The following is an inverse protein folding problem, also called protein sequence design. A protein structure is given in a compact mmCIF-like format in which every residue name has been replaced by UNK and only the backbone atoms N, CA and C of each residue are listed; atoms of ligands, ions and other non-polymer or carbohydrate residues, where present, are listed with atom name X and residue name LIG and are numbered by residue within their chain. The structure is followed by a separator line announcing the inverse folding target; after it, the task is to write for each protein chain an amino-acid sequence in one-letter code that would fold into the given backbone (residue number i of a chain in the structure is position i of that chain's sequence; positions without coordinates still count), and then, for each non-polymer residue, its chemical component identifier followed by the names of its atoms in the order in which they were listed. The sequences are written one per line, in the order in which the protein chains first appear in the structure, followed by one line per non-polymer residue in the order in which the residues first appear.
data_IF_799067410126
#
_entry.id   IF_799067410126
#
_cell.length_a   1.000
_cell.length_b   1.000
_cell.length_c   1.000
_cell.angle_alpha   90.00
_cell.angle_beta   90.00
_cell.angle_gamma   90.00
#
_symmetry.space_group_name_H-M   'P 1'
#
loop_
_entity.id
_entity.type
_entity.pdbx_description
1 polymer ?
#
# COMPACT_ATOMS: atom_id res chain seq x y z
N UNK A 1 -0.24 30.58 -23.04
CA UNK A 1 -2.23 30.07 -22.88
C UNK A 1 -2.43 29.31 -24.00
N UNK A 2 -1.37 28.48 -24.04
CA UNK A 2 -1.51 27.43 -25.28
C UNK A 2 -1.04 25.74 -24.96
N UNK A 3 -1.42 25.07 -23.80
CA UNK A 3 -1.17 23.52 -23.44
C UNK A 3 -2.08 22.75 -22.89
N UNK A 4 -3.57 23.46 -22.94
CA UNK A 4 -5.01 22.49 -21.96
C UNK A 4 -5.59 22.12 -22.69
N UNK A 5 -5.56 21.98 -23.85
CA UNK A 5 -6.56 21.55 -25.13
C UNK A 5 -5.95 20.14 -25.77
N UNK A 6 -5.09 19.54 -26.03
CA UNK A 6 -4.83 18.58 -26.19
C UNK A 6 -5.05 17.40 -26.25
N UNK A 7 -5.55 17.18 -24.77
CA UNK A 7 -5.92 15.86 -24.56
C UNK A 7 -7.76 15.67 -24.51
N UNK A 8 -8.87 16.63 -24.60
CA UNK A 8 -9.94 16.66 -24.83
C UNK A 8 -10.10 15.64 -26.02
N UNK A 9 -10.12 16.28 -27.22
CA UNK A 9 -9.92 16.33 -29.04
C UNK A 9 -9.52 15.06 -28.55
N UNK A 10 -8.75 14.13 -28.80
CA UNK A 10 -8.28 12.66 -29.49
C UNK A 10 -8.48 11.92 -28.99
N UNK A 11 -8.77 11.72 -27.34
CA UNK A 11 -9.18 10.49 -26.09
C UNK A 11 -9.80 10.05 -27.13
N UNK A 12 -11.44 9.79 -27.59
CA UNK A 12 -11.81 8.87 -28.02
C UNK A 12 -11.63 8.20 -29.36
N UNK A 13 -10.99 8.99 -30.48
CA UNK A 13 -10.75 8.79 -31.78
C UNK A 13 -9.91 7.70 -31.73
N UNK A 14 -8.75 7.54 -30.58
CA UNK A 14 -7.77 6.56 -30.64
C UNK A 14 -8.47 5.52 -30.50
N UNK A 15 -9.42 5.10 -29.96
CA UNK A 15 -10.68 3.63 -29.41
C UNK A 15 -11.43 3.53 -30.63
N UNK A 16 -12.06 4.46 -31.38
CA UNK A 16 -12.89 4.32 -32.83
C UNK A 16 -12.32 4.36 -33.88
N UNK A 17 -10.77 4.90 -34.44
CA UNK A 17 -10.69 5.32 -35.13
C UNK A 17 -9.47 4.35 -35.62
N UNK A 18 -9.12 3.43 -35.00
CA UNK A 18 -7.85 2.80 -35.70
C UNK A 18 -8.37 1.24 -35.84
N UNK A 19 -8.85 1.55 -37.58
CA UNK A 19 -9.16 -0.23 -37.99
C UNK A 19 -8.48 -1.29 -38.03
N UNK A 20 -8.34 -2.60 -37.07
CA UNK A 20 -7.51 -2.94 -36.50
C UNK A 20 -7.48 -4.07 -37.87
N UNK A 21 -8.72 -4.16 -38.81
CA UNK A 21 -8.44 -5.67 -39.62
C UNK A 21 -6.68 -5.55 -40.88
N UNK A 22 -6.07 -4.40 -40.79
CA UNK A 22 -5.01 -3.82 -41.20
C UNK A 22 -3.58 -4.48 -40.97
N UNK A 23 -3.59 -5.03 -39.42
CA UNK A 23 -2.37 -5.40 -38.92
C UNK A 23 -2.43 -6.81 -38.68
N UNK A 24 -1.71 -7.58 -39.97
CA UNK A 24 -1.69 -9.03 -39.66
C UNK A 24 -0.82 -9.20 -38.38
N UNK A 25 -0.69 -10.58 -38.14
CA UNK A 25 -0.18 -11.54 -36.62
C UNK A 25 -0.53 -10.81 -35.63
N UNK A 26 -1.38 -11.21 -35.07
CA UNK A 26 -1.95 -11.70 -33.29
C UNK A 26 -0.74 -11.37 -32.42
N UNK A 27 0.13 -11.98 -32.60
CA UNK A 27 1.41 -11.22 -32.07
C UNK A 27 1.72 -9.36 -31.55
N UNK A 28 1.47 -9.13 -33.10
CA UNK A 28 1.96 -7.46 -32.84
C UNK A 28 0.85 -7.34 -32.54
N UNK A 29 -0.82 -7.18 -32.54
CA UNK A 29 -1.63 -6.60 -32.20
C UNK A 29 -1.66 -6.92 -30.44
N UNK A 30 -1.03 -7.93 -29.68
CA UNK A 30 -1.45 -8.10 -28.36
C UNK A 30 0.00 -6.97 -27.77
N UNK A 31 1.13 -6.82 -28.23
CA UNK A 31 1.96 -6.36 -28.16
C UNK A 31 1.73 -4.42 -28.06
N UNK A 32 1.40 -4.02 -29.03
CA UNK A 32 0.35 -2.44 -29.35
C UNK A 32 -0.47 -2.09 -28.33
N UNK A 33 -1.51 -3.31 -28.04
CA UNK A 33 -2.92 -2.85 -26.91
C UNK A 33 -1.98 -2.78 -25.42
N UNK A 34 -0.72 -3.76 -25.43
CA UNK A 34 -0.33 -3.74 -24.08
C UNK A 34 0.22 -2.16 -24.05
N UNK A 35 1.40 -2.25 -24.93
CA UNK A 35 1.93 -0.67 -24.92
C UNK A 35 0.85 0.72 -25.07
N UNK A 36 -0.17 0.60 -25.34
CA UNK A 36 -1.77 1.85 -25.46
C UNK A 36 -1.85 1.57 -23.80
N UNK A 37 -2.07 0.69 -23.52
CA UNK A 37 -2.83 0.37 -21.46
C UNK A 37 -1.83 0.78 -20.77
N UNK A 38 -0.60 0.39 -21.40
CA UNK A 38 0.37 1.05 -19.85
C UNK A 38 0.93 2.44 -20.33
N UNK A 39 0.71 3.00 -21.63
CA UNK A 39 0.87 4.62 -21.24
C UNK A 39 -0.28 5.25 -20.85
N UNK A 40 -1.66 4.97 -20.86
CA UNK A 40 -2.67 5.90 -20.78
C UNK A 40 -2.81 5.49 -18.91
N UNK A 41 -2.22 4.10 -18.52
CA UNK A 41 -2.40 4.07 -17.07
C UNK A 41 -1.53 5.41 -16.24
N UNK A 42 -0.51 5.26 -17.05
CA UNK A 42 0.76 6.10 -16.50
C UNK A 42 0.57 7.57 -16.31
N UNK A 43 0.05 8.15 -17.97
CA UNK A 43 -0.78 9.32 -17.88
C UNK A 43 -1.65 9.77 -17.08
N UNK A 44 -2.83 8.67 -16.88
CA UNK A 44 -4.40 9.26 -16.16
C UNK A 44 -3.63 9.36 -14.64
N UNK A 45 -2.63 8.41 -14.23
CA UNK A 45 -1.95 8.75 -12.83
C UNK A 45 -1.26 9.85 -12.59
N UNK A 46 -0.30 10.32 -13.62
CA UNK A 46 0.06 11.86 -13.13
C UNK A 46 -0.97 12.79 -13.18
N UNK A 47 -2.11 12.70 -14.34
CA UNK A 47 -2.53 13.55 -14.38
C UNK A 47 -3.51 13.61 -12.70
N UNK A 48 -3.86 12.18 -12.36
CA UNK A 48 -3.87 12.10 -10.97
C UNK A 48 -3.69 12.89 -10.00
N UNK A 49 -2.45 12.68 -9.91
CA UNK A 49 -1.22 13.49 -9.16
C UNK A 49 -1.60 14.45 -8.84
N UNK A 50 -1.21 15.06 -10.21
CA UNK A 50 -1.18 16.28 -10.82
C UNK A 50 -2.33 17.72 -10.20
N UNK A 51 -3.56 16.92 -10.55
CA UNK A 51 -4.57 18.05 -10.35
C UNK A 51 -5.03 17.94 -8.92
N UNK A 52 -4.40 17.01 -7.99
CA UNK A 52 -4.43 16.99 -6.65
C UNK A 52 -3.47 17.46 -5.84
N UNK A 53 -2.72 18.30 -6.41
CA UNK A 53 -1.60 19.38 -6.06
C UNK A 53 -1.90 20.94 -6.44
N UNK A 54 -3.33 20.97 -6.54
CA UNK A 54 -3.73 22.55 -6.33
C UNK A 54 -4.16 22.97 -5.43
N UNK A 55 -3.26 23.54 -4.65
CA UNK A 55 -2.98 24.45 -3.69
C UNK A 55 -2.52 25.37 -3.00
N UNK A 56 -2.96 26.65 -2.49
CA UNK A 56 -2.25 28.00 -1.93
C UNK A 56 -1.74 27.46 -0.76
N UNK A 57 -1.56 25.85 0.04
CA UNK A 57 -1.06 26.28 1.45
C UNK A 57 -0.19 25.14 1.42
N UNK A 58 0.86 25.17 2.29
CA UNK A 58 1.82 23.88 2.84
C UNK A 58 1.19 22.71 2.58
N UNK A 59 1.69 21.81 1.94
CA UNK A 59 1.33 20.15 2.08
C UNK A 59 2.72 19.13 1.77
N UNK A 60 2.31 18.52 2.11
CA UNK A 60 2.73 17.01 1.94
C UNK A 60 2.37 15.69 1.45
N UNK A 61 3.24 14.90 1.55
CA UNK A 61 2.83 13.44 1.27
C UNK A 61 3.12 12.61 2.21
N UNK A 62 1.81 11.68 2.89
CA UNK A 62 2.26 10.38 3.12
C UNK A 62 2.83 9.21 2.83
N UNK A 63 4.24 9.25 3.17
CA UNK A 63 5.25 7.93 2.99
C UNK A 63 5.64 6.86 3.66
N UNK A 64 4.89 5.58 3.25
CA UNK A 64 5.28 3.99 4.14
C UNK A 64 6.27 3.21 3.91
N UNK A 65 7.01 3.92 2.59
CA UNK A 65 7.88 3.44 1.53
C UNK A 65 7.06 1.60 0.66
N UNK A 66 5.90 1.87 1.01
CA UNK A 66 4.99 0.54 0.56
C UNK A 66 4.79 1.27 -1.15
N UNK A 67 4.92 0.73 -2.02
CA UNK A 67 4.83 0.69 -3.53
C UNK A 67 3.86 2.14 -3.77
N UNK A 68 2.73 2.15 -3.50
CA UNK A 68 1.46 3.30 -3.84
C UNK A 68 2.39 4.91 -3.42
N UNK A 69 2.31 4.71 -1.73
CA UNK A 69 2.87 5.82 -1.12
C UNK A 69 3.78 6.49 -2.07
N UNK A 70 4.61 5.31 -2.31
CA UNK A 70 6.46 5.41 -3.01
C UNK A 70 5.92 6.40 -4.30
N UNK A 71 5.01 5.36 -4.79
CA UNK A 71 5.10 6.39 -6.10
C UNK A 71 4.21 7.31 -6.60
N UNK A 72 3.20 8.06 -5.81
CA UNK A 72 2.67 9.13 -5.36
C UNK A 72 3.94 10.32 -4.98
N UNK A 73 4.54 10.00 -3.56
CA UNK A 73 5.59 10.61 -3.23
C UNK A 73 6.56 11.39 -4.73
N UNK A 74 6.80 10.27 -5.63
CA UNK A 74 7.67 10.32 -6.42
C UNK A 74 7.16 10.93 -7.84
N UNK A 75 5.58 11.13 -8.41
CA UNK A 75 5.21 12.06 -8.78
C UNK A 75 5.31 13.31 -8.41
N UNK A 76 4.91 13.47 -7.24
CA UNK A 76 4.46 15.12 -6.26
C UNK A 76 6.14 15.62 -6.78
N UNK A 77 7.60 14.96 -5.85
CA UNK A 77 8.78 15.09 -6.00
C UNK A 77 9.15 15.67 -7.60
N UNK A 78 9.06 14.73 -8.60
CA UNK A 78 9.52 15.16 -9.60
C UNK A 78 8.22 16.41 -10.41
N UNK A 79 7.25 16.31 -9.89
CA UNK A 79 6.66 17.55 -10.41
C UNK A 79 6.87 19.01 -10.07
N UNK A 80 6.77 18.73 -8.79
CA UNK A 80 7.47 20.11 -7.94
C UNK A 80 8.90 20.59 -8.35
N UNK A 81 9.89 19.29 -9.16
CA UNK A 81 10.90 20.01 -9.27
C UNK A 81 11.03 21.18 -10.49
N UNK A 82 9.97 21.24 -11.36
CA UNK A 82 9.95 21.92 -12.53
C UNK A 82 8.85 23.16 -12.53
N UNK A 83 8.44 23.45 -11.38
CA UNK A 83 7.08 23.89 -10.87
C UNK A 83 7.55 25.77 -10.11
N UNK A 84 6.92 26.42 -10.38
CA UNK A 84 6.63 27.68 -9.42
C UNK A 84 6.33 27.63 -8.16
N UNK A 85 5.72 26.45 -7.76
CA UNK A 85 5.10 26.59 -6.86
C UNK A 85 6.42 25.59 -5.54
N UNK A 86 8.07 25.23 -6.16
CA UNK A 86 8.66 25.01 -5.42
C UNK A 86 9.57 25.85 -5.22
N UNK A 87 9.60 27.04 -5.82
CA UNK A 87 10.36 28.19 -5.53
C UNK A 87 9.88 29.03 -4.23
N UNK A 88 8.26 28.96 -4.39
CA UNK A 88 7.45 30.25 -3.36
C UNK A 88 7.76 29.49 -1.98
N UNK A 89 7.91 27.71 -1.56
CA UNK A 89 7.78 27.43 -0.46
C UNK A 89 9.20 26.51 0.73
N UNK A 90 10.04 26.88 -0.80
CA UNK A 90 11.59 26.40 -0.49
C UNK A 90 12.01 25.12 -0.72
N UNK A 91 11.76 25.07 -2.10
CA UNK A 91 12.35 23.98 -2.82
C UNK A 91 12.27 22.27 -2.51
N UNK A 92 12.34 21.93 -1.47
CA UNK A 92 11.84 20.84 -1.09
C UNK A 92 10.56 20.06 -0.68
N UNK A 93 10.13 18.71 -0.89
CA UNK A 93 8.81 17.77 -0.30
C UNK A 93 9.16 17.31 0.47
N UNK A 94 7.93 17.75 1.58
CA UNK A 94 7.80 17.35 3.12
C UNK A 94 7.27 15.61 3.02
N UNK A 95 7.76 14.66 3.45
CA UNK A 95 7.35 13.38 3.33
C UNK A 95 7.08 12.90 5.02
N UNK A 96 5.95 12.26 5.11
CA UNK A 96 5.87 11.96 6.89
C UNK A 96 5.81 10.49 6.79
N UNK A 97 5.84 9.94 7.84
CA UNK A 97 5.60 8.66 8.14
C UNK A 97 5.29 8.07 9.83
N UNK A 98 4.84 7.43 9.98
CA UNK A 98 4.43 7.13 11.28
C UNK A 98 4.67 5.51 11.45
N UNK A 99 5.76 5.00 12.65
CA UNK A 99 5.19 3.78 13.28
C UNK A 99 5.77 3.50 14.56
N UNK A 100 6.27 2.25 14.91
CA UNK A 100 6.82 2.33 16.18
C UNK A 100 8.43 1.91 16.31
N UNK A 101 9.12 2.86 17.25
CA UNK A 101 10.74 2.90 16.39
C UNK A 101 10.81 1.00 16.37
N UNK A 102 12.16 1.26 15.12
CA UNK A 102 12.77 0.29 14.56
C UNK A 102 11.83 -0.83 13.18
N UNK A 103 10.35 0.17 13.27
CA UNK A 103 9.31 -0.96 12.31
C UNK A 103 10.09 -0.69 10.63
N UNK A 104 9.64 -2.06 10.31
CA UNK A 104 9.86 -1.75 8.51
C UNK A 104 9.20 -0.54 8.35
N UNK A 105 8.60 0.13 7.94
CA UNK A 105 7.53 0.98 7.68
C UNK A 105 8.26 1.73 7.38
N UNK A 106 8.90 2.21 8.15
CA UNK A 106 9.82 3.59 8.73
C UNK A 106 10.76 3.42 8.21
N UNK A 107 11.44 1.98 8.00
CA UNK A 107 12.94 1.71 7.58
C UNK A 107 12.94 1.65 5.97
N UNK A 108 11.78 1.91 5.52
CA UNK A 108 11.54 1.83 3.78
C UNK A 108 10.95 2.67 3.44
N UNK A 109 10.24 4.13 4.30
CA UNK A 109 9.97 5.35 4.20
C UNK A 109 11.27 5.82 3.56
N UNK A 110 12.44 5.94 4.63
CA UNK A 110 13.34 6.51 4.96
C UNK A 110 14.18 6.28 3.45
N UNK A 111 14.72 4.92 2.69
CA UNK A 111 15.18 4.61 1.81
C UNK A 111 14.19 5.07 0.42
N UNK A 112 12.86 5.26 0.46
CA UNK A 112 12.19 6.09 -0.47
C UNK A 112 12.66 7.81 -0.55
N UNK A 113 12.54 8.45 0.58
CA UNK A 113 12.75 9.54 1.09
C UNK A 113 13.90 10.08 0.69
N UNK A 114 15.42 9.04 1.04
CA UNK A 114 16.53 9.38 0.68
C UNK A 114 16.88 9.56 -0.62
N UNK A 115 15.96 8.49 -1.47
CA UNK A 115 15.66 8.39 -3.49
C UNK A 115 15.18 9.77 -3.60
N UNK A 116 14.19 9.89 -3.38
CA UNK A 116 13.56 11.03 -3.46
C UNK A 116 14.31 12.76 -3.60
N UNK A 117 15.37 12.48 -2.04
CA UNK A 117 15.72 13.83 -2.19
C UNK A 117 14.69 15.01 -0.92
N UNK A 118 13.35 13.83 -0.05
CA UNK A 118 12.68 14.73 0.22
C UNK A 118 12.57 15.08 1.52
N UNK A 119 12.38 15.89 2.00
CA UNK A 119 12.19 16.32 3.82
C UNK A 119 11.94 15.49 4.54
N UNK A 120 12.44 14.05 4.95
CA UNK A 120 11.34 13.23 5.68
C UNK A 120 11.52 13.58 7.12
N UNK A 121 10.10 13.20 7.48
CA UNK A 121 9.39 13.24 9.24
C UNK A 121 8.91 12.04 9.40
N UNK A 122 10.32 11.64 10.37
CA UNK A 122 9.62 9.87 10.93
C UNK A 122 8.94 10.07 12.38
N UNK A 123 7.77 10.06 12.58
CA UNK A 123 7.13 9.88 14.21
C UNK A 123 6.82 8.36 14.30
N UNK A 124 7.70 8.64 15.65
CA UNK A 124 7.49 7.42 16.88
C UNK A 124 5.70 7.92 17.31
N UNK A 125 5.60 6.63 18.18
CA UNK A 125 4.09 7.01 18.78
C UNK A 125 4.35 6.37 19.85
N UNK A 126 3.89 6.24 21.25
CA UNK A 126 3.99 5.19 22.31
C UNK A 126 2.40 5.22 22.99
N UNK A 127 1.48 6.54 22.75
CA UNK A 127 0.68 6.83 23.15
C UNK A 127 -0.85 5.96 22.41
N UNK A 128 -0.32 4.89 21.59
CA UNK A 128 -1.44 4.44 20.95
C UNK A 128 -2.69 4.15 21.66
N UNK A 129 -2.20 3.36 22.70
CA UNK A 129 -3.64 2.75 23.90
C UNK A 129 -4.06 4.11 24.44
N UNK A 130 -3.91 5.26 25.00
CA UNK A 130 -4.33 6.20 25.19
C UNK A 130 -5.22 6.84 24.36
N UNK A 131 -5.07 7.32 23.14
CA UNK A 131 -5.95 7.59 21.67
C UNK A 131 -6.66 7.10 21.12
N UNK A 132 -7.14 5.56 22.45
CA UNK A 132 -8.03 4.72 21.19
C UNK A 132 -9.53 5.53 21.23
N UNK A 133 -9.88 5.93 22.43
CA UNK A 133 -11.41 6.85 22.54
C UNK A 133 -11.31 7.64 21.78
N UNK A 134 -10.82 8.74 21.56
CA UNK A 134 -10.37 9.98 20.62
C UNK A 134 -10.40 8.95 19.33
N UNK A 135 -9.87 8.03 18.95
CA UNK A 135 -9.84 8.09 17.26
C UNK A 135 -11.52 7.19 17.37
N UNK A 136 -11.65 6.35 18.18
CA UNK A 136 -13.01 5.85 18.19
C UNK A 136 -14.16 7.09 17.82
N UNK A 137 -14.22 7.71 18.70
CA UNK A 137 -15.23 9.26 18.32
C UNK A 137 -15.14 9.72 17.06
N UNK A 138 -13.61 9.64 16.45
CA UNK A 138 -13.57 10.86 15.32
C UNK A 138 -13.71 9.68 14.08
N UNK A 139 -13.68 8.98 13.92
CA UNK A 139 -14.07 7.67 12.76
C UNK A 139 -15.11 7.06 12.89
N UNK A 140 -15.84 7.18 14.42
CA UNK A 140 -17.04 6.79 14.31
C UNK A 140 -17.08 5.29 13.78
N UNK A 141 -16.61 4.48 14.42
CA UNK A 141 -16.78 2.88 14.05
C UNK A 141 -16.10 1.80 15.05
N UNK A 142 -16.69 0.63 14.98
CA UNK A 142 -15.78 -0.47 16.10
C UNK A 142 -15.19 -1.35 15.16
N UNK A 143 -14.88 -1.44 13.91
CA UNK A 143 -13.98 -1.57 13.06
C UNK A 143 -12.92 -2.30 13.26
N UNK A 144 -12.33 -3.52 14.01
CA UNK A 144 -10.80 -3.67 14.62
C UNK A 144 -9.75 -2.94 13.68
N UNK A 145 -10.27 -3.37 11.91
CA UNK A 145 -8.97 -3.32 11.07
C UNK A 145 -8.72 -2.02 11.02
N UNK A 146 -9.88 -1.20 10.94
CA UNK A 146 -10.08 0.12 10.50
C UNK A 146 -9.68 0.94 11.65
N UNK A 147 -10.01 0.39 13.52
CA UNK A 147 -9.30 1.76 14.05
C UNK A 147 -7.83 1.06 14.40
N UNK A 148 -7.66 -0.12 14.29
CA UNK A 148 -6.02 -0.68 14.61
C UNK A 148 -4.81 0.82 13.21
N UNK A 149 -5.77 0.70 12.01
CA UNK A 149 -5.01 1.73 11.04
C UNK A 149 -5.08 3.26 11.05
N UNK A 150 -6.43 3.24 11.93
CA UNK A 150 -6.68 4.61 11.86
C UNK A 150 -5.79 5.57 13.24
N UNK A 151 -5.62 4.79 14.27
CA UNK A 151 -4.43 5.35 15.34
C UNK A 151 -3.69 5.80 15.06
N UNK A 152 -2.46 4.99 14.10
CA UNK A 152 -1.11 5.80 13.63
C UNK A 152 -1.54 7.15 12.94
N UNK A 153 -2.41 6.87 11.76
CA UNK A 153 -2.79 8.15 11.02
C UNK A 153 -3.76 9.28 11.88
N UNK A 154 -4.12 9.21 12.62
CA UNK A 154 -4.40 10.03 13.37
C UNK A 154 -3.55 10.87 14.33
N UNK A 155 -2.22 10.26 15.01
CA UNK A 155 -1.29 10.60 15.82
C UNK A 155 -0.35 11.48 14.84
N UNK A 156 -0.16 10.80 13.74
CA UNK A 156 0.93 11.37 12.98
C UNK A 156 -0.43 12.58 12.10
N UNK A 157 -1.23 12.97 11.68
CA UNK A 157 -2.16 14.13 11.60
C UNK A 157 -1.67 14.96 12.42
N UNK A 158 -1.73 14.88 13.56
CA UNK A 158 -1.77 15.82 14.96
C UNK A 158 0.07 16.55 14.55
N UNK A 159 0.90 15.14 14.37
CA UNK A 159 2.34 15.95 14.49
C UNK A 159 2.32 17.04 13.09
N UNK A 160 1.86 16.16 11.76
CA UNK A 160 1.87 16.94 10.73
C UNK A 160 0.74 17.83 10.71
N UNK A 161 -0.03 18.97 11.42
CA UNK A 161 -0.11 20.04 11.78
C UNK A 161 0.13 20.82 12.56
N UNK A 162 0.85 20.58 12.89
CA UNK A 162 1.73 20.97 14.58
C UNK A 162 2.83 21.85 13.20
N UNK A 163 3.54 21.17 12.46
CA UNK A 163 4.04 21.79 11.12
C UNK A 163 3.22 22.44 10.54
N UNK A 164 2.36 22.90 10.89
CA UNK A 164 1.84 24.24 9.95
C UNK A 164 1.13 23.59 9.02
N UNK A 165 1.32 21.58 7.93
CA UNK A 165 0.61 21.37 7.36
C UNK A 165 -0.82 21.76 7.58
N UNK A 166 -1.10 21.93 5.80
CA UNK A 166 -2.99 21.52 5.91
C UNK A 166 -3.73 20.97 4.51
N UNK A 167 -2.32 20.33 4.12
CA UNK A 167 -2.96 19.21 3.17
C UNK A 167 -1.71 17.91 3.05
N UNK A 168 -2.37 16.80 3.04
CA UNK A 168 -1.52 15.93 2.29
C UNK A 168 -2.01 14.58 1.40
N UNK A 169 -1.39 14.67 0.20
CA UNK A 169 -1.44 13.11 -0.64
C UNK A 169 -1.23 11.93 0.09
N UNK A 170 -1.93 11.27 -0.37
CA UNK A 170 -1.54 9.87 0.28
C UNK A 170 -2.10 8.36 -1.29
N UNK A 171 -1.23 7.21 -1.19
CA UNK A 171 -1.75 5.84 -2.05
C UNK A 171 -2.59 5.26 -2.09
N UNK A 172 -4.34 5.19 -0.76
CA UNK A 172 -5.06 4.83 -0.44
C UNK A 172 -6.05 4.46 -1.76
N UNK A 173 -6.46 3.68 -1.83
CA UNK A 173 -7.38 3.59 -3.27
C UNK A 173 -6.77 2.08 -4.28
N UNK A 174 -5.34 1.67 -3.85
CA UNK A 174 -4.99 1.30 -5.09
C UNK A 174 -5.10 -0.44 -4.90
N UNK A 175 -4.91 -0.77 -3.66
CA UNK A 175 -5.12 -2.27 -3.28
C UNK A 175 -6.00 -2.55 -4.10
N UNK A 176 -7.41 -1.60 -3.77
CA UNK A 176 -8.59 -2.20 -4.20
C UNK A 176 -9.13 -2.12 -5.29
N UNK A 177 -8.06 -1.66 -6.53
CA UNK A 177 -8.13 -1.17 -7.70
C UNK A 177 -7.91 -2.02 -8.26
N UNK A 178 -6.17 -2.31 -7.68
CA UNK A 178 -5.29 -3.14 -8.54
C UNK A 178 -5.22 -4.90 -7.79
N UNK A 179 -5.96 -5.22 -6.75
CA UNK A 179 -5.95 -6.58 -5.98
C UNK A 179 -4.88 -6.64 -5.56
N UNK A 180 -4.48 -5.50 -4.26
CA UNK A 180 -3.25 -5.89 -3.70
C UNK A 180 -2.99 -6.48 -2.48
N UNK A 181 -3.93 -6.95 -2.15
CA UNK A 181 -4.14 -7.53 -0.55
C UNK A 181 -3.84 -9.01 -1.21
N UNK A 182 -2.65 -9.41 -0.32
CA UNK A 182 -2.30 -10.96 -0.35
C UNK A 182 -3.56 -12.03 -0.21
N UNK A 183 -4.98 -11.69 -0.11
CA UNK A 183 -5.71 -13.04 -0.43
C UNK A 183 -6.37 -13.10 -2.37
N UNK A 184 -6.31 -11.97 -2.64
CA UNK A 184 -6.37 -12.04 -4.00
C UNK A 184 -5.49 -13.13 -5.21
N UNK A 185 -4.13 -13.68 -4.11
CA UNK A 185 -3.53 -14.60 -4.71
C UNK A 185 -4.43 -15.58 -4.78
N UNK A 186 -5.56 -16.00 -3.76
CA UNK A 186 -6.31 -17.29 -3.99
C UNK A 186 -7.13 -16.64 -5.31
N UNK A 187 -7.74 -15.94 -5.56
CA UNK A 187 -8.79 -15.81 -6.39
C UNK A 187 -9.25 -16.38 -7.40
N UNK A 188 -9.99 -17.27 -7.78
CA UNK A 188 -9.78 -18.59 -8.22
C UNK A 188 -10.08 -18.18 -10.25
N UNK A 189 -10.18 -17.01 -10.29
CA UNK A 189 -10.53 -16.53 -11.89
C UNK A 189 -10.64 -15.33 -11.80
N UNK A 190 -10.55 -14.58 -13.15
CA UNK A 190 -10.54 -13.01 -13.14
C UNK A 190 -11.69 -12.59 -12.83
N UNK A 191 -13.07 -13.14 -12.97
CA UNK A 191 -14.49 -12.70 -12.93
C UNK A 191 -14.52 -12.48 -11.42
N UNK A 192 -13.96 -13.51 -10.60
CA UNK A 192 -14.17 -13.06 -9.23
C UNK A 192 -13.18 -12.19 -8.69
N UNK A 193 -11.77 -11.93 -9.29
CA UNK A 193 -11.03 -11.01 -8.69
C UNK A 193 -12.06 -9.50 -9.39
N UNK A 194 -12.26 -9.22 -10.39
CA UNK A 194 -13.05 -8.06 -10.79
C UNK A 194 -14.13 -7.61 -9.98
N UNK A 195 -14.64 -8.73 -9.69
CA UNK A 195 -16.07 -8.65 -8.83
C UNK A 195 -15.75 -7.95 -7.31
N UNK A 196 -14.57 -8.71 -7.24
CA UNK A 196 -14.30 -7.98 -5.77
C UNK A 196 -13.70 -7.20 -5.42
N UNK A 197 -12.50 -6.75 -6.72
CA UNK A 197 -12.13 -5.47 -6.44
C UNK A 197 -13.44 -4.39 -7.14
N UNK A 198 -14.45 -4.38 -7.56
CA UNK A 198 -15.41 -4.16 -7.59
C UNK A 198 -16.37 -3.50 -6.48
N UNK A 199 -16.42 -4.86 -5.81
CA UNK A 199 -17.06 -4.86 -4.42
C UNK A 199 -16.39 -3.96 -3.53
N UNK A 200 -14.81 -3.80 -3.53
CA UNK A 200 -14.07 -3.10 -2.90
C UNK A 200 -14.26 -1.72 -2.88
N UNK A 201 -13.72 -1.10 -3.92
CA UNK A 201 -14.35 0.05 -4.72
C UNK A 201 -15.48 0.61 -4.34
N UNK A 202 -16.51 -0.27 -4.08
CA UNK A 202 -17.93 0.60 -3.65
C UNK A 202 -18.12 0.60 -2.20
N UNK A 203 -17.46 -0.51 -1.51
CA UNK A 203 -17.16 -0.29 -0.03
C UNK A 203 -16.06 0.96 1.01
N UNK A 204 -15.41 0.75 -0.22
CA UNK A 204 -14.16 2.20 0.22
C UNK A 204 -14.67 2.78 1.46
N UNK A 205 -15.81 3.72 1.07
CA UNK A 205 -16.50 4.80 2.16
C UNK A 205 -16.74 4.26 3.61
N UNK A 206 -17.05 3.46 3.70
CA UNK A 206 -17.45 2.30 4.89
C UNK A 206 -15.88 2.39 5.50
N UNK A 207 -14.60 2.30 4.82
CA UNK A 207 -13.61 1.55 5.30
C UNK A 207 -12.09 2.67 5.09
N UNK A 208 -11.55 2.66 4.29
CA UNK A 208 -9.67 3.64 4.14
C UNK A 208 -10.61 4.48 3.61
N UNK A 209 -11.28 5.33 2.66
CA UNK A 209 -11.86 6.51 2.72
C UNK A 209 -12.68 6.85 3.97
N UNK A 210 -13.03 5.93 5.15
CA UNK A 210 -13.24 6.88 6.10
C UNK A 210 -12.28 7.13 7.42
N UNK A 211 -11.41 6.07 7.28
CA UNK A 211 -10.19 6.40 7.88
C UNK A 211 -9.17 7.43 7.23
N UNK A 212 -9.06 7.58 6.00
CA UNK A 212 -8.08 8.49 5.74
C UNK A 212 -8.55 9.78 5.68
N UNK A 213 -10.04 9.76 5.66
CA UNK A 213 -10.83 11.11 5.91
C UNK A 213 -11.02 11.73 7.25
N UNK A 214 -11.04 10.99 8.19
CA UNK A 214 -11.87 11.44 9.29
C UNK A 214 -10.24 11.37 10.20
N UNK A 215 -9.38 10.23 10.16
CA UNK A 215 -8.28 10.32 11.15
C UNK A 215 -7.27 11.75 10.83
N UNK A 216 -7.34 12.51 9.23
CA UNK A 216 -6.57 13.55 9.17
C UNK A 216 -7.75 14.75 9.81
N UNK A 217 -8.90 14.68 9.49
CA UNK A 217 -9.68 16.04 9.84
C UNK A 217 -9.64 15.97 11.15
N UNK A 218 -9.99 15.22 11.84
CA UNK A 218 -9.74 15.38 13.18
C UNK A 218 -8.54 16.83 14.06
N UNK A 219 -7.98 16.59 12.78
CA UNK A 219 -6.38 17.66 13.18
C UNK A 219 -6.33 18.80 12.20
N UNK A 220 -7.65 18.99 11.27
CA UNK A 220 -7.46 19.78 10.64
C UNK A 220 -6.70 19.43 9.06
N UNK A 221 -6.64 18.42 8.92
CA UNK A 221 -6.02 18.11 8.19
C UNK A 221 -6.23 17.18 6.52
N UNK A 222 -5.98 18.11 5.72
CA UNK A 222 -7.10 17.29 4.35
C UNK A 222 -6.61 16.38 3.49
N UNK A 223 -7.12 14.98 3.48
CA UNK A 223 -6.49 14.12 2.67
C UNK A 223 -6.87 14.03 1.39
N UNK A 224 -5.80 13.97 0.63
CA UNK A 224 -6.45 13.28 -1.35
C UNK A 224 -5.27 12.48 -1.57
N UNK A 225 -6.37 11.73 -2.32
CA UNK A 225 -6.17 10.32 -2.76
C UNK A 225 -6.05 10.01 -4.44
N UNK A 226 -4.90 9.88 -5.01
CA UNK A 226 -5.05 10.36 -6.81
C UNK A 226 -5.51 8.98 -7.00
N UNK A 227 -5.44 7.67 -6.57
CA UNK A 227 -5.76 6.35 -6.72
C UNK A 227 -7.56 6.43 -7.16
N UNK A 228 -7.96 7.32 -6.16
CA UNK A 228 -9.80 7.39 -6.24
C UNK A 228 -9.87 8.73 -7.32
N UNK A 229 -9.14 8.76 -7.93
CA UNK A 229 -9.40 9.57 -9.45
C UNK A 229 -10.71 8.78 -10.53
N UNK A 230 -11.34 9.50 -10.99
CA UNK A 230 -12.59 8.81 -11.60
C UNK A 230 -12.15 8.57 -13.36
N UNK A 231 -11.01 9.32 -13.66
CA UNK A 231 -10.65 9.12 -15.07
C UNK A 231 -9.70 7.71 -14.67
N UNK A 232 -8.92 7.86 -13.49
CA UNK A 232 -7.98 6.98 -13.62
C UNK A 232 -8.71 5.31 -13.23
N UNK A 233 -9.83 5.83 -12.41
CA UNK A 233 -10.74 4.50 -11.96
C UNK A 233 -11.22 3.83 -13.75
N UNK A 234 -11.80 4.96 -14.08
CA UNK A 234 -12.55 3.98 -15.54
C UNK A 234 -11.19 3.25 -16.07
N UNK A 235 -10.53 4.04 -16.35
CA UNK A 235 -8.88 3.22 -17.21
C UNK A 235 -8.44 2.07 -16.42
N UNK A 236 -8.28 2.18 -14.88
CA UNK A 236 -7.69 1.04 -14.16
C UNK A 236 -8.42 -0.06 -14.30
N UNK A 237 -10.27 -0.10 -14.49
CA UNK A 237 -10.97 -1.11 -14.03
C UNK A 237 -11.11 -1.48 -15.37
N UNK A 238 -10.93 -0.60 -16.38
CA UNK A 238 -10.98 -1.68 -17.82
C UNK A 238 -9.66 -1.98 -18.36
N UNK A 239 -8.79 -2.31 -17.38
CA UNK A 239 -7.69 -3.08 -17.89
C UNK A 239 -8.38 -4.52 -17.40
N UNK A 240 -7.90 -5.73 -18.47
CA UNK A 240 -8.42 -7.19 -18.04
C UNK A 240 -8.37 -7.47 -16.79
N UNK A 241 -9.21 -7.86 -15.91
CA UNK A 241 -8.84 -8.40 -14.87
C UNK A 241 -7.78 -10.11 -14.89
N UNK A 242 -7.56 -10.35 -15.93
CA UNK A 242 -6.60 -11.89 -16.05
C UNK A 242 -5.17 -10.86 -15.85
N UNK A 243 -5.35 -9.53 -16.49
CA UNK A 243 -3.49 -8.92 -16.36
C UNK A 243 -3.12 -8.32 -14.88
N UNK A 244 -4.38 -8.35 -14.02
CA UNK A 244 -3.92 -7.98 -12.43
C UNK A 244 -3.65 -9.25 -11.75
N UNK A 245 -3.96 -10.13 -12.01
CA UNK A 245 -4.16 -11.61 -11.36
C UNK A 245 -2.72 -11.70 -11.28
N UNK A 246 -2.59 -12.26 -9.79
CA UNK A 246 -1.32 -13.16 -9.93
C UNK A 246 -0.83 -14.70 -10.65
N UNK A 247 0.42 -14.35 -11.35
CA UNK A 247 0.83 -15.41 -12.12
C UNK A 247 2.67 -15.77 -11.90
N UNK A 248 2.16 -16.74 -10.95
CA UNK A 248 3.99 -17.03 -10.44
C UNK A 248 4.54 -17.57 -11.47
N UNK A 249 3.92 -18.04 -12.74
CA UNK A 249 4.98 -18.85 -13.75
C UNK A 249 5.01 -17.64 -14.89
N UNK A 250 4.86 -16.88 -15.05
CA UNK A 250 4.92 -14.93 -15.73
C UNK A 250 5.62 -14.13 -14.87
N UNK A 251 6.25 -14.67 -13.13
CA UNK A 251 6.67 -13.57 -12.19
C UNK A 251 5.76 -12.52 -11.99
N UNK A 252 5.18 -12.37 -12.21
CA UNK A 252 3.52 -11.75 -11.78
C UNK A 252 3.38 -12.01 -10.49
N UNK A 253 3.96 -10.58 -9.60
CA UNK A 253 2.98 -10.25 -7.84
C UNK A 253 2.00 -9.35 -7.93
N UNK A 254 1.03 -9.21 -6.91
CA UNK A 254 0.40 -8.08 -6.61
C UNK A 254 0.84 -6.56 -7.24
N UNK A 255 -0.18 -5.81 -8.04
CA UNK A 255 -0.42 -4.98 -8.70
C UNK A 255 0.58 -4.44 -9.67
N UNK A 256 0.76 -6.23 -10.21
CA UNK A 256 2.16 -5.84 -11.21
C UNK A 256 1.91 -4.89 -12.48
N UNK A 257 0.90 -5.03 -12.71
CA UNK A 257 0.20 -4.08 -14.24
C UNK A 257 0.61 -2.12 -13.27
N UNK A 258 0.66 -1.82 -12.56
CA UNK A 258 0.98 -0.96 -11.74
C UNK A 258 2.70 -0.81 -11.75
N UNK A 259 3.30 -1.80 -11.16
CA UNK A 259 4.59 -2.15 -11.42
C UNK A 259 5.31 -1.98 -12.48
N UNK A 260 4.98 -2.63 -13.33
CA UNK A 260 5.00 -2.42 -15.06
C UNK A 260 5.01 -0.99 -15.47
N UNK A 261 3.65 -0.47 -14.98
CA UNK A 261 3.33 0.73 -15.64
C UNK A 261 5.13 1.89 -15.87
N UNK A 262 5.30 1.61 -14.24
CA UNK A 262 6.36 2.96 -13.60
C UNK A 262 7.46 1.78 -14.22
N UNK A 263 7.81 1.29 -14.32
CA UNK A 263 9.24 0.46 -14.72
C UNK A 263 9.85 1.40 -15.39
N UNK A 264 10.21 2.64 -15.43
CA UNK A 264 11.51 3.06 -16.49
C UNK A 264 12.62 2.50 -15.83
N UNK A 265 12.95 1.88 -17.00
CA UNK A 265 14.83 1.88 -16.90
C UNK A 265 15.71 3.39 -17.00
N UNK A 266 15.60 4.26 -17.65
CA UNK A 266 15.98 5.42 -17.67
C UNK A 266 16.01 6.84 -16.83
N UNK A 267 14.41 6.79 -16.19
CA UNK A 267 14.19 7.70 -15.08
C UNK A 267 13.51 6.98 -14.14
N UNK A 268 13.97 5.90 -13.36
CA UNK A 268 12.84 4.89 -12.61
C UNK A 268 12.47 5.81 -11.34
N UNK A 269 10.83 5.51 -11.02
CA UNK A 269 9.75 6.36 -10.50
C UNK A 269 10.21 5.67 -9.08
N UNK A 270 10.67 5.03 -8.87
CA UNK A 270 10.84 4.17 -7.80
C UNK A 270 12.40 3.58 -7.10
N UNK A 271 13.26 3.51 -6.23
CA UNK A 271 14.86 2.71 -6.12
C UNK A 271 14.63 1.55 -6.65
N UNK A 272 15.52 1.58 -7.50
CA UNK A 272 15.87 0.35 -8.36
C UNK A 272 17.03 -0.89 -7.72
N UNK A 273 17.22 -1.88 -7.31
CA UNK A 273 18.21 -2.82 -7.52
C UNK A 273 18.22 -2.49 -9.11
N UNK A 274 19.37 -2.48 -8.72
CA UNK A 274 20.42 -1.96 -10.38
C UNK A 274 21.35 -3.11 -10.69
N UNK A 275 21.41 -3.80 -12.18
CA UNK A 275 22.24 -4.78 -12.37
C UNK A 275 23.34 -4.99 -11.92
N UNK A 276 24.19 -3.84 -11.75
CA UNK A 276 25.64 -4.03 -11.22
C UNK A 276 25.43 -3.71 -9.59
N UNK A 277 24.34 -3.74 -9.13
CA UNK A 277 24.07 -4.26 -7.46
C UNK A 277 23.93 -5.95 -7.90
N UNK A 278 23.17 -6.63 -8.62
CA UNK A 278 22.64 -7.61 -8.97
C UNK A 278 24.35 -8.81 -9.18
N UNK A 279 25.44 -8.09 -10.36
CA UNK A 279 26.46 -8.81 -10.75
C UNK A 279 27.34 -8.68 -9.20
N UNK A 280 27.21 -8.02 -8.27
CA UNK A 280 27.38 -7.83 -7.25
C UNK A 280 27.11 -9.08 -6.10
N UNK A 281 25.77 -9.14 -5.97
CA UNK A 281 25.30 -10.04 -5.72
C UNK A 281 25.82 -11.31 -4.51
N UNK A 282 26.62 -12.08 -5.15
CA UNK A 282 27.39 -13.39 -4.39
C UNK A 282 28.28 -12.86 -3.73
N UNK A 283 29.25 -11.49 -3.46
CA UNK A 283 30.00 -10.66 -2.70
C UNK A 283 29.75 -10.00 -1.81
N UNK A 284 28.14 -9.15 -2.15
CA UNK A 284 28.14 -8.71 -0.55
C UNK A 284 26.71 -10.07 0.12
N UNK A 285 26.25 -10.81 -0.38
CA UNK A 285 25.42 -11.72 0.38
C UNK A 285 25.69 -13.34 0.20
N UNK A 286 27.09 -13.68 0.25
CA UNK A 286 27.40 -15.00 -0.11
C UNK A 286 26.25 -16.48 0.52
N UNK A 287 25.53 -16.76 1.41
CA UNK A 287 24.99 -17.47 2.12
C UNK A 287 23.28 -16.86 0.94
N UNK A 288 22.71 -18.20 0.42
CA UNK A 288 21.76 -18.11 -0.25
C UNK A 288 21.20 -16.59 -1.27
N UNK A 289 22.35 -16.58 -1.56
CA UNK A 289 22.42 -15.17 -3.04
C UNK A 289 21.42 -14.58 -3.62
N UNK A 290 20.73 -13.94 -3.50
CA UNK A 290 19.57 -13.62 -4.09
C UNK A 290 19.67 -13.11 -5.77
N UNK A 291 18.68 -14.35 -6.65
CA UNK A 291 18.76 -14.85 -7.84
C UNK A 291 18.27 -13.58 -9.00
N UNK A 292 17.52 -12.97 -8.01
CA UNK A 292 16.20 -11.64 -8.17
C UNK A 292 16.50 -10.67 -7.54
N UNK A 293 16.16 -9.36 -8.77
CA UNK A 293 16.28 -8.13 -7.99
C UNK A 293 15.26 -7.77 -6.74
N UNK A 294 14.20 -8.07 -6.69
CA UNK A 294 13.04 -8.75 -5.69
C UNK A 294 14.03 -9.18 -4.60
N UNK A 295 14.37 -10.70 -4.57
CA UNK A 295 14.76 -11.05 -3.62
C UNK A 295 16.26 -10.30 -3.15
N UNK A 296 17.22 -9.83 -4.19
CA UNK A 296 18.22 -9.00 -3.32
C UNK A 296 17.55 -7.92 -2.51
N UNK A 297 16.85 -6.87 -3.53
CA UNK A 297 15.84 -5.59 -2.13
C UNK A 297 15.09 -6.48 -0.58
N UNK A 298 14.68 -7.94 -0.79
CA UNK A 298 14.10 -8.48 0.42
C UNK A 298 15.51 -8.84 1.09
N UNK A 299 16.98 -9.04 0.35
CA UNK A 299 17.75 -9.55 0.95
C UNK A 299 18.36 -8.18 1.79
N UNK A 300 18.48 -7.32 1.25
CA UNK A 300 18.69 -5.80 2.01
C UNK A 300 18.05 -5.89 3.23
N UNK A 301 16.83 -5.50 2.73
CA UNK A 301 15.76 -5.53 4.01
C UNK A 301 16.83 -6.37 5.32
N UNK A 302 16.12 -7.65 4.96
CA UNK A 302 16.64 -9.16 6.19
C UNK A 302 18.06 -8.06 6.58
N UNK A 303 18.95 -8.07 5.99
CA UNK A 303 20.52 -7.99 6.73
C UNK A 303 20.74 -6.73 7.40
N UNK A 304 19.70 -6.01 6.81
CA UNK A 304 19.87 -4.30 7.91
C UNK A 304 19.00 -5.13 9.15
N UNK A 305 18.05 -5.77 9.07
CA UNK A 305 17.77 -6.24 10.82
C UNK A 305 18.49 -7.17 11.34
N UNK A 306 18.98 -8.32 10.60
CA UNK A 306 19.69 -9.44 11.14
C UNK A 306 20.77 -9.56 10.39
N UNK A 307 22.18 -8.25 11.18
CA UNK A 307 22.69 -8.61 10.53
C UNK A 307 24.28 -9.31 11.29
N UNK A 308 23.60 -10.95 11.97
CA UNK A 308 24.31 -11.51 12.50
C UNK A 308 24.22 -13.24 11.49
N UNK A 309 25.42 -13.23 11.45
CA UNK A 309 25.54 -14.75 11.17
C UNK A 309 24.28 -16.32 11.18
N UNK A 310 24.11 -15.85 12.43
CA UNK A 310 23.36 -16.59 13.22
C UNK A 310 21.72 -16.86 12.19
N UNK A 311 21.56 -15.71 12.13
CA UNK A 311 19.51 -15.40 11.48
C UNK A 311 20.08 -15.58 10.23
N UNK A 312 21.21 -15.53 9.30
CA UNK A 312 20.79 -15.76 8.23
C UNK A 312 21.07 -17.36 7.95
N UNK A 313 21.54 -18.35 8.59
CA UNK A 313 21.47 -19.58 8.55
C UNK A 313 20.40 -19.80 9.19
N UNK A 314 18.73 -18.96 10.15
CA UNK A 314 17.78 -19.64 10.14
C UNK A 314 16.91 -19.44 8.66
N UNK A 315 17.50 -18.52 8.06
CA UNK A 315 16.38 -18.83 6.42
C UNK A 315 16.74 -20.09 5.37
N UNK A 316 15.72 -20.70 5.77
CA UNK A 316 16.19 -21.99 4.84
C UNK A 316 16.52 -21.30 3.18
N UNK A 317 17.42 -21.93 2.16
CA UNK A 317 17.53 -21.56 0.67
C UNK A 317 16.56 -22.21 -0.07
N UNK A 318 16.03 -21.77 -1.32
CA UNK A 318 15.24 -22.34 -2.14
C UNK A 318 13.99 -21.88 -2.37
N UNK A 319 13.22 -22.21 -2.98
CA UNK A 319 11.65 -21.79 -3.31
C UNK A 319 10.55 -21.79 -2.27
N UNK A 320 10.11 -21.04 -2.07
CA UNK A 320 8.49 -20.82 -0.97
C UNK A 320 7.44 -20.30 -1.42
N UNK A 321 6.43 -20.07 -0.76
CA UNK A 321 5.46 -19.40 -0.66
C UNK A 321 4.07 -19.64 0.42
N UNK A 322 3.33 -17.92 0.84
CA UNK A 322 2.23 -17.76 1.57
C UNK A 322 1.54 -16.28 1.00
N UNK A 323 0.63 -15.93 1.68
CA UNK A 323 -0.78 -16.25 2.38
C UNK A 323 -1.47 -15.36 2.18
N UNK A 324 -3.00 -15.49 3.60
CA UNK A 324 -4.15 -14.88 2.75
C UNK A 324 -4.71 -14.46 3.62
N UNK A 325 -6.26 -13.53 3.22
CA UNK A 325 -7.39 -12.95 4.27
C UNK A 325 -8.60 -13.73 4.20
N UNK A 326 -9.96 -13.69 4.68
CA UNK A 326 -11.06 -13.56 4.95
C UNK A 326 -11.55 -14.68 3.51
N UNK A 327 -12.28 -13.72 2.09
CA UNK A 327 -12.59 -14.07 1.24
C UNK A 327 -11.43 -15.55 0.60
N UNK A 328 -10.49 -15.26 1.71
CA UNK A 328 -9.37 -17.11 1.54
C UNK A 328 -10.13 -18.00 2.49
N UNK A 329 -11.26 -17.65 2.86
CA UNK A 329 -11.77 -18.89 3.69
C UNK A 329 -13.17 -19.95 3.12
N UNK A 330 -13.37 -18.52 2.14
CA UNK A 330 -14.08 -19.02 0.70
C UNK A 330 -13.35 -19.85 -0.22
N UNK A 331 -12.62 -19.44 -0.36
CA UNK A 331 -11.35 -20.06 -1.61
C UNK A 331 -10.80 -20.88 -1.45
N UNK A 332 -10.79 -21.29 0.14
CA UNK A 332 -9.43 -22.18 1.06
C UNK A 332 -9.88 -22.50 2.12
N UNK A 333 -10.80 -23.82 2.13
CA UNK A 333 -11.36 -24.90 3.13
C UNK A 333 -9.96 -24.73 4.65
N UNK A 334 -9.09 -24.89 4.29
CA UNK A 334 -8.09 -24.73 5.32
C UNK A 334 -8.42 -23.49 6.30
N UNK A 335 -8.27 -22.37 6.36
CA UNK A 335 -8.76 -21.11 6.86
C UNK A 335 -9.72 -21.25 7.96
N UNK A 336 -10.82 -21.87 7.58
CA UNK A 336 -12.03 -21.71 8.37
C UNK A 336 -12.00 -21.69 9.88
N UNK A 337 -11.16 -22.24 10.41
CA UNK A 337 -10.55 -22.34 11.89
C UNK A 337 -9.57 -21.40 12.61
N UNK A 338 -9.03 -20.54 11.48
CA UNK A 338 -8.23 -19.83 12.45
C UNK A 338 -8.76 -18.31 11.77
N UNK A 339 -9.42 -17.42 12.94
CA UNK A 339 -10.21 -16.22 12.29
C UNK A 339 -9.20 -15.10 13.14
N UNK A 340 -8.31 -14.90 13.24
CA UNK A 340 -7.91 -13.41 12.79
C UNK A 340 -7.95 -12.37 12.20
N UNK A 341 -8.88 -11.31 12.02
CA UNK A 341 -9.23 -10.07 11.12
C UNK A 341 -8.06 -9.66 10.05
N UNK A 342 -6.96 -9.42 10.87
CA UNK A 342 -5.92 -8.82 10.54
C UNK A 342 -4.93 -9.34 9.70
N UNK A 343 -4.46 -10.82 10.14
CA UNK A 343 -3.87 -11.72 9.19
C UNK A 343 -2.21 -11.79 10.18
N UNK A 344 -2.54 -10.51 11.28
CA UNK A 344 -1.24 -11.00 12.06
C UNK A 344 -0.97 -12.01 13.22
N UNK A 345 -2.32 -12.28 13.36
CA UNK A 345 -2.36 -13.24 14.58
C UNK A 345 -3.03 -14.62 14.46
N UNK A 346 -2.86 -14.62 12.98
CA UNK A 346 -3.76 -16.18 12.41
C UNK A 346 -2.63 -17.12 12.52
N UNK A 347 -1.80 -16.72 13.00
CA UNK A 347 -0.27 -18.20 13.20
C UNK A 347 0.27 -18.24 14.79
N UNK A 348 -0.31 -19.75 14.83
CA UNK A 348 0.60 -20.32 15.82
C UNK A 348 1.84 -20.74 15.28
N UNK A 349 2.50 -20.15 14.15
CA UNK A 349 3.41 -20.59 13.19
C UNK A 349 4.63 -19.66 13.89
N UNK A 350 4.34 -19.00 15.05
CA UNK A 350 5.87 -18.66 15.71
C UNK A 350 5.98 -20.08 17.62
N UNK A 351 4.95 -20.32 17.74
CA UNK A 351 5.09 -20.98 18.72
C UNK A 351 5.75 -22.74 18.00
N UNK A 352 4.92 -23.31 17.03
CA UNK A 352 5.12 -24.60 16.41
C UNK A 352 6.86 -25.11 16.20
N UNK A 353 7.56 -23.62 16.11
CA UNK A 353 8.76 -23.52 15.65
C UNK A 353 9.87 -23.89 16.65
N UNK A 354 8.91 -24.41 18.05
CA UNK A 354 9.82 -24.49 19.10
C UNK A 354 9.18 -25.48 20.22
N UNK A 355 8.18 -26.06 19.94
CA UNK A 355 7.75 -27.25 20.93
C UNK A 355 7.80 -28.36 20.75
N UNK A 356 8.90 -29.32 20.60
CA UNK A 356 8.71 -30.46 20.72
C UNK A 356 8.57 -30.87 22.13
N UNK A 357 7.58 -31.83 22.06
CA UNK A 357 7.16 -32.62 23.59
C UNK A 357 6.94 -31.57 24.54
N UNK A 358 4.95 -31.52 24.71
CA UNK A 358 4.22 -31.29 26.16
C UNK A 358 2.97 -31.63 26.04
N UNK A 359 2.18 -32.62 26.62
CA UNK A 359 0.82 -32.61 26.60
C UNK A 359 0.15 -31.58 27.02
N UNK A 360 -0.94 -31.56 25.75
CA UNK A 360 -1.89 -30.22 26.15
C UNK A 360 -2.89 -30.69 27.53
N UNK A 361 -2.51 -30.24 28.36
CA UNK A 361 -3.30 -30.09 29.78
C UNK A 361 -4.12 -28.36 30.17
N UNK A 362 -5.80 -28.92 29.08
CA UNK A 362 -6.34 -27.60 28.86
C UNK A 362 -6.84 -27.16 30.40
N UNK A 363 -6.60 -25.82 30.59
CA UNK A 363 -6.72 -25.12 31.97
C UNK A 363 -6.39 -23.65 31.23
N UNK A 364 -7.42 -22.82 31.59
CA UNK A 364 -7.16 -21.26 30.96
C UNK A 364 -6.19 -20.76 31.98
N UNK A 365 -5.29 -19.85 31.77
CA UNK A 365 -4.55 -18.92 32.78
C UNK A 365 -5.38 -17.84 33.60
N UNK A 366 -4.72 -18.04 34.85
CA UNK A 366 -5.58 -16.95 35.88
C UNK A 366 -5.69 -15.49 35.95
N UNK A 367 -5.19 -14.96 34.14
CA UNK A 367 -4.54 -12.82 34.02
C UNK A 367 -6.44 -12.75 33.11
N UNK A 368 -7.23 -13.53 33.46
CA UNK A 368 -8.37 -12.84 32.84
C UNK A 368 -9.41 -12.27 33.98
N UNK A 369 -9.10 -12.74 35.05
CA UNK A 369 -9.55 -12.05 36.72
C UNK A 369 -9.56 -11.11 37.38
N UNK A 370 -8.59 -10.26 36.79
CA UNK A 370 -7.82 -9.57 37.46
C UNK A 370 -8.15 -8.45 36.64
N UNK A 371 -9.13 -8.19 36.01
CA UNK A 371 -9.37 -6.64 35.45
C UNK A 371 -11.13 -6.19 35.63
N UNK A 372 -10.61 -5.10 36.23
CA UNK A 372 -12.07 -4.63 37.22
C UNK A 372 -13.35 -4.32 36.38
N UNK A 373 -14.15 -5.15 36.51
CA UNK A 373 -15.16 -4.94 36.17
C UNK A 373 -15.58 -3.25 36.50
N UNK A 374 -16.49 -2.61 35.48
CA UNK A 374 -16.36 -1.22 35.68
C UNK A 374 -17.94 -1.38 36.65
N UNK A 375 -17.99 -0.46 37.64
CA UNK A 375 -19.25 -0.07 38.40
C UNK A 375 -20.67 -0.48 37.80
N UNK A 376 -21.46 -1.27 38.26
CA UNK A 376 -22.68 -0.96 37.92
C UNK A 376 -23.14 0.22 38.19
N UNK A 377 -24.11 0.66 37.24
CA UNK A 377 -24.62 1.76 37.02
C UNK A 377 -26.12 1.94 37.26
N UNK A 378 -26.36 2.14 39.17
CA UNK A 378 -27.93 1.93 39.36
C UNK A 378 -28.68 2.56 38.53
N UNK A 379 -29.63 2.49 38.26
CA UNK A 379 -31.17 2.58 38.07
C UNK A 379 -31.61 3.23 36.74
N UNK A 380 -31.88 2.43 35.56
CA UNK A 380 -32.82 2.70 34.71
C UNK A 380 -33.77 1.24 35.10
N UNK A 381 -34.57 1.10 35.38
CA UNK A 381 -35.72 0.39 35.39
C UNK A 381 -36.50 0.45 33.88
N UNK A 382 -36.56 -0.17 33.19
CA UNK A 382 -37.43 -0.04 32.01
C UNK A 382 -38.58 -1.36 32.47
N UNK A 383 -39.84 -0.56 32.10
CA UNK A 383 -41.13 -0.86 31.99
C UNK A 383 -42.01 -0.78 31.21
N UNK A 384 -42.58 -1.75 30.29
CA UNK A 384 -43.70 -2.05 29.83
C UNK A 384 -43.45 -1.41 27.98
#
# INVERSE_FOLDING_TARGET
MMTANISKAFLPVIYTQVNLEALGDGIIHLGFQRSLHRFHTILLFLDAVIKRLMTDVPFGVLLSGGLDSSLVASITARYLAGTKAAKQWGSQLHSFCVGLEGSPDLKAAREVADYLGTVHHEFHFTDGIDAIEDVIYHIETYDVTTIRASTPMFLMSRKIKSLGVKMVISGEGSDEIFGGYLYFHKAPNKDEFHQETCRKIKALHLYDCLRANKATSAWGLEARVPFLDKEFINVAMAIDPESKMINKDEGRIEKWVLRRAFDDENHPYLPKVTDKMMLNASNIFPHNTPTTKEAYYYRMIFERFFPQNSARLTVPGGASVACSTAKAVEWDATWKNNLDPSGRAALGVHLSAYDAETPLDNKPSKIIESIPLMMEIPGVAIHG
#
